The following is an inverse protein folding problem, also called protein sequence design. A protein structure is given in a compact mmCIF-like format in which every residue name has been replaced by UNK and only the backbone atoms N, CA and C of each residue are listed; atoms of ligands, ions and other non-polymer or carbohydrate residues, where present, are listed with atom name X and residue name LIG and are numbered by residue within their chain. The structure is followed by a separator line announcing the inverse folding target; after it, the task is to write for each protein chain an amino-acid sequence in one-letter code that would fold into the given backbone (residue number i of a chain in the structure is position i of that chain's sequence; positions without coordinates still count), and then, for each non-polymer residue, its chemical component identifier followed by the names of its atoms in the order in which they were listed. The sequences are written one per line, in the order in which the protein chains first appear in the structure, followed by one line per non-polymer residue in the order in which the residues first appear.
data_IF_945926401329
#
_entry.id   IF_945926401329
#
_cell.length_a   1.000
_cell.length_b   1.000
_cell.length_c   1.000
_cell.angle_alpha   90.00
_cell.angle_beta   90.00
_cell.angle_gamma   90.00
#
_symmetry.space_group_name_H-M   'P 1'
#
loop_
_entity.id
_entity.type
_entity.pdbx_description
1 polymer ?
#
# COMPACT_ATOMS: atom_id res chain seq x y z
N UNK A 1 -42.30 28.45 26.60
CA UNK A 1 -41.18 28.30 26.11
C UNK A 1 -39.98 29.20 26.46
N UNK A 2 -39.14 28.83 26.92
CA UNK A 2 -37.97 29.58 27.48
C UNK A 2 -37.22 29.41 26.23
N UNK A 3 -35.97 30.38 26.00
CA UNK A 3 -34.87 30.57 25.32
C UNK A 3 -33.64 29.94 26.11
N UNK A 4 -32.79 29.54 25.40
CA UNK A 4 -31.37 28.76 25.56
C UNK A 4 -30.67 30.01 26.45
N UNK A 5 -29.47 29.78 27.49
CA UNK A 5 -28.47 30.63 27.37
C UNK A 5 -27.23 30.54 26.36
N UNK A 6 -27.06 32.09 26.37
CA UNK A 6 -26.15 32.01 25.21
C UNK A 6 -24.71 31.66 25.70
N UNK A 7 -24.24 30.42 24.72
CA UNK A 7 -22.61 30.03 25.30
C UNK A 7 -21.75 31.37 24.80
N UNK A 8 -21.07 31.61 25.78
CA UNK A 8 -20.01 32.90 26.09
C UNK A 8 -19.19 32.23 24.53
N UNK A 9 -18.98 33.19 24.14
CA UNK A 9 -17.38 32.78 23.59
C UNK A 9 -16.92 33.12 24.04
N UNK A 10 -15.64 32.32 24.67
CA UNK A 10 -15.00 32.02 25.39
C UNK A 10 -13.98 31.27 25.16
N UNK A 11 -12.68 31.54 23.97
CA UNK A 11 -11.57 31.35 23.74
C UNK A 11 -11.50 29.72 23.00
N UNK A 12 -11.62 29.45 21.82
CA UNK A 12 -11.66 28.63 20.51
C UNK A 12 -9.64 29.00 20.16
N UNK A 13 -9.46 29.63 20.92
CA UNK A 13 -7.46 29.98 21.25
C UNK A 13 -6.91 27.99 20.70
N UNK A 14 -6.90 28.46 19.55
CA UNK A 14 -5.84 27.25 19.34
C UNK A 14 -4.59 27.64 20.23
N UNK A 15 -4.61 26.99 21.10
CA UNK A 15 -3.50 26.70 22.07
C UNK A 15 -3.23 25.21 21.28
N UNK A 16 -3.10 24.66 20.08
CA UNK A 16 -2.14 23.45 20.02
C UNK A 16 -1.15 23.62 20.50
N UNK A 17 -0.93 23.10 21.75
CA UNK A 17 0.32 23.79 23.13
C UNK A 17 1.53 23.11 22.18
N UNK A 18 2.55 24.07 22.64
CA UNK A 18 3.72 23.67 21.97
C UNK A 18 4.22 22.00 22.53
N UNK A 19 4.13 22.26 23.94
CA UNK A 19 4.38 21.15 24.24
C UNK A 19 3.46 19.59 23.85
N UNK A 20 2.41 19.66 23.11
CA UNK A 20 1.25 18.47 22.33
C UNK A 20 2.17 18.33 20.88
N UNK A 21 2.81 19.27 20.43
CA UNK A 21 3.63 19.21 18.92
C UNK A 21 4.68 17.95 19.40
N UNK A 22 5.61 18.74 20.33
CA UNK A 22 6.93 18.06 21.00
C UNK A 22 6.60 16.98 21.49
N UNK A 23 5.60 16.43 22.45
CA UNK A 23 5.50 14.66 22.73
C UNK A 23 4.79 14.05 21.59
N UNK A 24 4.00 14.85 20.35
CA UNK A 24 4.24 14.03 19.09
C UNK A 24 5.28 13.78 18.76
N UNK A 25 6.19 14.79 18.50
CA UNK A 25 7.15 14.32 17.46
C UNK A 25 8.34 13.53 18.68
N UNK A 26 7.86 13.34 19.59
CA UNK A 26 8.87 12.63 20.57
C UNK A 26 8.30 10.85 20.81
N UNK A 27 6.87 10.74 20.55
CA UNK A 27 6.19 9.54 20.14
C UNK A 27 6.29 9.41 18.64
N UNK A 28 6.55 10.14 17.96
CA UNK A 28 6.50 9.63 16.34
C UNK A 28 8.22 8.90 16.20
N UNK A 29 9.13 9.68 16.69
CA UNK A 29 10.66 9.08 16.63
C UNK A 29 10.61 8.01 17.80
N UNK A 30 9.93 7.97 18.40
CA UNK A 30 10.42 6.18 19.03
C UNK A 30 9.48 5.22 18.40
N UNK A 31 8.41 5.48 17.70
CA UNK A 31 7.66 4.58 16.69
C UNK A 31 8.75 4.21 15.42
N UNK A 32 9.49 5.33 15.06
CA UNK A 32 10.13 5.03 14.17
C UNK A 32 11.80 4.11 14.57
N UNK A 33 12.12 4.71 15.99
CA UNK A 33 12.70 3.57 16.61
C UNK A 33 12.47 2.17 16.59
N UNK A 34 10.98 1.56 16.84
CA UNK A 34 10.59 0.73 17.61
C UNK A 34 10.50 -0.35 16.32
N UNK A 35 10.28 0.66 14.75
CA UNK A 35 10.10 0.33 13.37
C UNK A 35 11.88 -0.38 13.09
N UNK A 36 12.51 0.33 13.22
CA UNK A 36 13.49 0.40 12.60
C UNK A 36 14.41 -0.71 12.97
N UNK A 37 14.18 -1.04 14.70
CA UNK A 37 14.80 -2.08 15.63
C UNK A 37 13.85 -3.43 15.32
N UNK A 38 12.53 -3.34 14.68
CA UNK A 38 11.87 -4.24 14.71
C UNK A 38 11.11 -4.90 16.05
N UNK A 39 10.75 -3.63 16.59
CA UNK A 39 10.04 -3.92 18.10
C UNK A 39 8.47 -4.07 17.70
N UNK A 40 8.36 -3.10 16.65
CA UNK A 40 6.77 -2.53 16.22
C UNK A 40 6.26 -3.54 15.32
N UNK A 41 5.67 -4.71 16.15
CA UNK A 41 5.08 -6.15 15.31
C UNK A 41 4.33 -5.48 15.05
N UNK A 42 3.54 -4.66 14.24
CA UNK A 42 2.36 -4.55 13.15
C UNK A 42 2.07 -5.37 12.29
N UNK A 43 3.34 -5.94 11.88
CA UNK A 43 3.47 -7.26 11.31
C UNK A 43 4.06 -8.39 11.52
N UNK A 44 3.41 -9.61 12.22
CA UNK A 44 4.24 -10.65 12.15
C UNK A 44 4.88 -10.85 13.22
N UNK A 45 5.51 -11.42 13.90
CA UNK A 45 6.70 -11.88 13.75
C UNK A 45 8.11 -11.99 13.33
N UNK A 46 7.71 -12.59 11.95
CA UNK A 46 8.48 -13.02 11.26
C UNK A 46 8.09 -12.53 9.38
N UNK A 47 6.80 -11.53 9.31
CA UNK A 47 6.73 -10.77 8.55
C UNK A 47 7.42 -9.20 8.36
N UNK A 48 9.05 -9.40 7.78
CA UNK A 48 9.79 -8.26 7.46
C UNK A 48 9.33 -7.18 6.75
N UNK A 49 9.72 -5.78 7.23
CA UNK A 49 9.43 -4.67 5.76
C UNK A 49 9.98 -4.91 4.71
N UNK A 50 11.17 -5.61 4.37
CA UNK A 50 11.74 -6.28 3.88
C UNK A 50 10.96 -6.63 2.77
N UNK A 51 10.04 -7.73 3.50
CA UNK A 51 9.20 -8.85 2.54
C UNK A 51 8.18 -8.16 1.93
N UNK A 52 7.60 -7.10 2.75
CA UNK A 52 6.33 -6.54 2.33
C UNK A 52 6.62 -5.48 1.23
N UNK A 53 7.70 -4.18 1.28
CA UNK A 53 8.59 -3.67 0.59
C UNK A 53 8.97 -4.49 -0.93
N UNK A 54 8.91 -5.84 -0.69
CA UNK A 54 9.29 -7.02 -1.92
C UNK A 54 7.79 -7.20 -2.52
N UNK A 55 6.64 -7.33 -1.71
CA UNK A 55 5.21 -7.66 -2.45
C UNK A 55 4.75 -6.51 -3.14
N UNK A 56 4.89 -5.37 -2.42
CA UNK A 56 4.68 -3.65 -3.08
C UNK A 56 5.41 -3.66 -4.63
N UNK A 57 6.77 -3.69 -4.54
CA UNK A 57 7.45 -3.95 -5.95
C UNK A 57 6.91 -4.95 -6.83
N UNK A 58 6.56 -6.24 -6.15
CA UNK A 58 5.88 -6.58 -7.13
C UNK A 58 4.55 -6.51 -7.72
N UNK A 59 3.82 -5.78 -7.16
CA UNK A 59 2.77 -5.30 -7.06
C UNK A 59 3.01 -4.05 -8.46
N UNK A 60 3.78 -3.06 -8.19
CA UNK A 60 4.16 -2.13 -9.14
C UNK A 60 4.79 -2.10 -10.19
N UNK A 61 5.45 -3.44 -10.57
CA UNK A 61 5.94 -4.31 -11.63
C UNK A 61 4.70 -4.99 -12.27
N UNK A 62 4.33 -5.53 -11.98
CA UNK A 62 2.33 -6.19 -12.43
C UNK A 62 1.63 -5.38 -13.20
N UNK A 63 1.63 -3.92 -12.50
CA UNK A 63 1.10 -2.47 -13.07
C UNK A 63 1.25 -2.06 -14.41
N UNK A 64 3.03 -2.15 -14.14
CA UNK A 64 3.71 -1.58 -15.39
C UNK A 64 4.25 -2.46 -16.41
N UNK A 65 3.63 -3.71 -16.39
CA UNK A 65 3.69 -4.84 -17.33
C UNK A 65 2.15 -4.72 -18.06
N UNK A 66 1.28 -5.03 -17.00
CA UNK A 66 -0.01 -5.07 -17.75
C UNK A 66 0.00 -3.08 -18.45
N UNK A 67 0.56 -2.07 -18.09
CA UNK A 67 0.51 -1.28 -19.23
C UNK A 67 1.23 -0.88 -20.35
N UNK A 68 2.13 -1.69 -20.27
CA UNK A 68 3.30 -1.96 -21.38
C UNK A 68 2.26 -3.11 -22.76
N UNK A 69 1.88 -4.17 -21.75
CA UNK A 69 1.13 -5.20 -22.64
C UNK A 69 -0.22 -4.82 -23.40
N UNK A 70 -0.55 -3.76 -23.09
CA UNK A 70 -1.96 -3.15 -23.23
C UNK A 70 -1.44 -2.00 -23.91
N UNK A 71 -0.33 -1.41 -24.56
CA UNK A 71 -0.42 -0.36 -25.32
C UNK A 71 0.49 -1.06 -26.49
N UNK A 72 0.84 -2.19 -26.36
CA UNK A 72 1.57 -3.20 -27.48
C UNK A 72 0.19 -3.72 -28.06
N UNK A 73 -0.85 -4.31 -27.24
CA UNK A 73 -1.62 -4.56 -28.03
C UNK A 73 -2.70 -4.00 -28.99
N UNK A 74 -2.60 -2.60 -28.23
CA UNK A 74 -3.51 -1.30 -29.47
C UNK A 74 -2.53 -1.41 -30.57
N UNK A 75 -1.65 -1.89 -30.86
CA UNK A 75 -0.88 -1.52 -32.11
C UNK A 75 -1.04 -2.77 -33.03
N UNK A 76 -1.96 -3.59 -32.77
CA UNK A 76 -2.37 -4.68 -33.89
C UNK A 76 -3.87 -4.40 -34.02
N UNK A 77 -4.46 -4.86 -35.51
CA UNK A 77 -5.43 -4.68 -35.61
C UNK A 77 -6.48 -5.61 -35.11
N UNK A 78 -7.58 -5.09 -34.60
CA UNK A 78 -8.89 -5.65 -34.36
C UNK A 78 -9.08 -6.82 -34.18
N UNK A 79 -8.82 -8.26 -33.63
CA UNK A 79 -8.76 -9.49 -34.13
C UNK A 79 -8.43 -10.17 -35.43
N UNK A 80 -7.50 -9.21 -35.41
CA UNK A 80 -6.47 -9.82 -36.29
C UNK A 80 -5.68 -11.31 -35.75
N UNK A 81 -5.51 -12.32 -36.42
CA UNK A 81 -4.59 -13.64 -36.31
C UNK A 81 -3.39 -13.33 -35.08
N UNK A 82 -2.63 -12.43 -35.52
CA UNK A 82 -1.40 -11.95 -34.88
C UNK A 82 -1.89 -11.01 -33.74
N UNK A 83 -2.61 -10.60 -33.29
CA UNK A 83 -3.11 -9.39 -32.43
C UNK A 83 -3.78 -10.89 -31.30
N UNK A 84 -4.71 -11.66 -31.91
CA UNK A 84 -5.61 -12.21 -30.85
C UNK A 84 -4.47 -13.43 -29.91
N UNK A 85 -3.42 -13.97 -31.01
CA UNK A 85 -2.03 -15.00 -30.63
C UNK A 85 -1.61 -14.11 -29.39
N UNK A 86 -0.44 -12.31 -29.76
CA UNK A 86 -0.05 -11.81 -28.84
C UNK A 86 -0.47 -11.39 -27.51
N UNK A 87 -2.31 -10.98 -27.54
CA UNK A 87 -3.65 -11.14 -26.39
C UNK A 87 -3.31 -12.46 -25.59
N UNK A 88 -3.21 -13.67 -26.18
CA UNK A 88 -3.51 -15.27 -25.49
C UNK A 88 -1.72 -14.67 -24.33
N UNK A 89 -0.63 -14.29 -25.46
CA UNK A 89 0.65 -14.73 -24.56
C UNK A 89 0.41 -13.68 -23.73
N UNK A 90 0.29 -11.98 -23.90
CA UNK A 90 0.11 -11.29 -22.58
C UNK A 90 -0.36 -11.36 -21.23
N UNK A 91 -1.66 -11.84 -21.88
CA UNK A 91 -2.67 -13.15 -20.78
C UNK A 91 -1.74 -13.96 -19.56
N UNK A 92 -1.04 -14.65 -20.39
CA UNK A 92 -0.12 -15.58 -20.06
C UNK A 92 0.99 -14.89 -19.37
N UNK A 93 1.65 -14.58 -19.39
CA UNK A 93 2.90 -13.59 -18.73
C UNK A 93 1.91 -12.63 -17.51
N UNK A 94 0.70 -12.18 -17.78
CA UNK A 94 -0.06 -11.49 -16.43
C UNK A 94 -0.26 -12.62 -15.53
N UNK A 95 -0.64 -13.49 -16.07
CA UNK A 95 -1.54 -14.67 -14.55
C UNK A 95 -0.11 -15.10 -14.35
N UNK A 96 0.89 -15.36 -14.84
CA UNK A 96 2.27 -16.34 -14.17
C UNK A 96 2.68 -15.24 -13.19
N UNK A 97 2.81 -13.62 -13.49
CA UNK A 97 2.84 -12.80 -12.52
C UNK A 97 2.05 -12.63 -11.46
N UNK A 98 0.85 -12.91 -11.52
CA UNK A 98 -0.10 -12.76 -10.25
C UNK A 98 -0.19 -14.17 -9.48
N UNK A 99 0.39 -15.30 -10.13
CA UNK A 99 0.92 -16.17 -9.86
C UNK A 99 2.08 -15.90 -8.52
N UNK A 100 3.26 -15.68 -9.11
CA UNK A 100 4.09 -15.42 -8.27
C UNK A 100 3.82 -14.42 -6.73
N UNK A 101 2.92 -13.22 -7.11
CA UNK A 101 2.88 -12.59 -6.12
C UNK A 101 1.63 -12.91 -5.25
N UNK A 102 0.76 -13.93 -5.89
CA UNK A 102 0.02 -14.91 -4.97
C UNK A 102 0.40 -15.73 -4.04
N UNK A 103 1.47 -16.46 -4.07
CA UNK A 103 2.66 -17.17 -3.59
C UNK A 103 3.43 -16.18 -2.55
N UNK A 104 3.88 -15.05 -3.00
CA UNK A 104 4.80 -13.97 -2.06
C UNK A 104 3.54 -13.60 -0.95
N UNK A 105 2.70 -13.29 -1.04
CA UNK A 105 1.37 -12.88 0.09
C UNK A 105 1.19 -13.85 0.74
N UNK A 106 0.91 -15.18 0.03
CA UNK A 106 0.51 -16.73 0.79
C UNK A 106 1.52 -17.16 1.94
N UNK A 107 2.82 -17.27 1.38
CA UNK A 107 4.13 -17.35 2.20
C UNK A 107 4.01 -16.16 3.27
N UNK A 108 3.68 -14.78 2.82
CA UNK A 108 3.30 -13.71 4.40
C UNK A 108 2.73 -14.32 4.95
N UNK A 109 1.58 -14.73 5.07
CA UNK A 109 0.72 -15.01 5.92
C UNK A 109 1.02 -16.91 6.63
N UNK A 110 1.49 -17.86 6.46
CA UNK A 110 1.88 -18.72 6.81
C UNK A 110 3.26 -18.69 7.71
N UNK A 111 3.88 -17.63 7.66
CA UNK A 111 5.17 -16.94 8.51
C UNK A 111 4.13 -16.33 9.94
N UNK A 112 2.86 -16.44 9.59
CA UNK A 112 1.57 -15.36 10.67
C UNK A 112 1.08 -16.34 11.64
N UNK A 113 1.39 -17.96 11.35
CA UNK A 113 0.31 -18.77 12.24
C UNK A 113 1.06 -19.63 12.94
#
# INVERSE_FOLDING_TARGET
RPLPPQLSSRNLTVKRDVTDVRRMETALLHLLEDFHSGKLRAFGKDCSMEQMTGIREQQERLARLHFELGAQQELFTPLSEEGLRQGADNMSALMASLERLSESIERLHSFNS
#
